data_IF_189832709755
#
_entry.id   IF_189832709755
#
_cell.length_a   1.000
_cell.length_b   1.000
_cell.length_c   1.000
_cell.angle_alpha   90.00
_cell.angle_beta   90.00
_cell.angle_gamma   90.00
#
_symmetry.space_group_name_H-M   'P 1'
#
loop_
_entity.id
_entity.type
_entity.pdbx_description
1 polymer ?
#
# COMPACT_ATOMS: atom_id res chain seq x y z
N UNK A 1 6.76 -1.01 23.87
CA UNK A 1 6.46 -1.68 22.94
C UNK A 1 6.84 -1.34 22.03
N UNK A 2 6.64 -2.69 20.68
CA UNK A 2 7.44 -2.81 19.74
C UNK A 2 6.46 -2.33 18.32
N UNK A 3 6.81 -1.32 18.13
CA UNK A 3 6.51 -0.49 17.03
C UNK A 3 5.97 -1.09 16.17
N UNK A 4 4.45 -1.03 15.33
CA UNK A 4 4.49 -1.93 14.21
C UNK A 4 4.95 -1.10 13.15
N UNK A 5 4.98 -1.69 12.12
CA UNK A 5 5.26 -0.96 10.77
C UNK A 5 3.96 -0.78 9.52
N UNK A 6 3.36 0.22 9.81
CA UNK A 6 1.53 0.72 8.95
C UNK A 6 2.35 0.97 7.73
N UNK A 7 1.87 -0.25 6.75
CA UNK A 7 1.84 0.03 5.70
C UNK A 7 0.66 0.28 4.79
N UNK A 8 0.23 1.21 3.50
CA UNK A 8 -0.74 0.84 2.57
C UNK A 8 0.10 0.45 1.10
N UNK A 9 -0.44 -0.83 1.06
CA UNK A 9 -0.33 -1.40 -0.69
C UNK A 9 -0.90 -1.11 -1.53
N UNK A 10 -0.58 -0.35 -2.38
CA UNK A 10 -1.56 0.25 -3.97
C UNK A 10 -1.89 -1.26 -4.36
N UNK A 11 -2.88 -1.37 -5.24
CA UNK A 11 -3.83 -2.03 -6.00
C UNK A 11 -3.03 -2.89 -6.77
N UNK A 12 -2.43 -1.88 -7.67
CA UNK A 12 -1.47 -2.88 -9.13
C UNK A 12 -0.45 -3.46 -8.28
N UNK A 13 -0.09 -3.40 -6.75
CA UNK A 13 0.96 -4.32 -6.54
C UNK A 13 -0.18 -5.77 -5.92
N UNK A 14 -1.03 -5.96 -5.78
CA UNK A 14 -2.53 -6.73 -5.20
C UNK A 14 -2.61 -7.47 -6.89
N UNK A 15 -3.25 -6.70 -7.89
CA UNK A 15 -3.26 -7.67 -9.47
C UNK A 15 -1.65 -7.42 -9.70
N UNK A 16 -0.38 -7.49 -9.49
CA UNK A 16 0.46 -7.52 -10.18
C UNK A 16 1.32 -9.17 -9.45
N UNK A 17 0.91 -9.63 -8.11
CA UNK A 17 1.09 -10.84 -7.63
C UNK A 17 0.47 -11.71 -8.03
N UNK A 18 -0.69 -11.60 -7.95
CA UNK A 18 -1.91 -12.14 -8.67
C UNK A 18 -1.40 -12.54 -10.10
N UNK A 19 -1.29 -11.85 -10.90
CA UNK A 19 -0.80 -12.08 -11.83
C UNK A 19 0.10 -12.68 -12.75
N UNK A 20 1.43 -12.78 -11.59
CA UNK A 20 2.61 -13.19 -11.49
C UNK A 20 2.51 -14.72 -11.39
N UNK A 21 1.61 -15.29 -10.28
CA UNK A 21 1.37 -16.23 -9.40
C UNK A 21 -0.03 -17.11 -10.80
N UNK A 22 -0.77 -16.36 -11.24
CA UNK A 22 -1.58 -17.03 -12.29
C UNK A 22 -0.36 -17.38 -13.64
N UNK A 23 0.83 -16.80 -13.91
CA UNK A 23 1.83 -16.88 -14.98
C UNK A 23 2.82 -18.01 -14.48
N UNK A 24 2.75 -18.66 -13.50
CA UNK A 24 3.86 -19.18 -12.81
C UNK A 24 4.80 -18.71 -12.71
N UNK A 25 4.83 -17.51 -12.70
CA UNK A 25 6.54 -16.76 -12.24
C UNK A 25 6.56 -16.43 -10.74
N UNK A 26 7.49 -16.50 -10.14
CA UNK A 26 7.24 -16.54 -8.87
C UNK A 26 8.96 -15.39 -8.25
N UNK A 27 9.17 -14.93 -7.02
CA UNK A 27 10.17 -14.08 -6.82
C UNK A 27 9.53 -12.87 -7.11
N UNK A 28 8.42 -12.47 -7.94
CA UNK A 28 8.43 -11.04 -7.90
C UNK A 28 8.39 -10.01 -6.97
N UNK A 29 8.62 -8.64 -6.74
CA UNK A 29 8.63 -7.59 -5.57
C UNK A 29 7.09 -7.64 -5.18
N UNK A 30 6.14 -7.85 -5.61
CA UNK A 30 4.68 -7.55 -5.68
C UNK A 30 4.30 -9.07 -4.90
N UNK A 31 5.09 -10.03 -4.97
CA UNK A 31 4.75 -11.54 -4.36
C UNK A 31 5.94 -11.60 -3.51
N UNK A 32 6.68 -11.04 -2.99
CA UNK A 32 7.35 -10.82 -1.78
C UNK A 32 6.79 -9.53 -1.00
N UNK A 33 5.97 -8.71 -1.09
CA UNK A 33 5.27 -7.95 -0.28
C UNK A 33 4.04 -8.22 -0.05
N UNK A 34 3.56 -8.89 -1.04
CA UNK A 34 2.23 -9.58 -0.12
C UNK A 34 2.52 -10.69 0.65
N UNK A 35 3.41 -11.45 0.25
CA UNK A 35 3.94 -12.13 1.49
C UNK A 35 4.13 -11.55 2.86
N UNK A 36 5.12 -10.31 2.54
CA UNK A 36 5.31 -9.83 3.89
C UNK A 36 4.28 -9.27 4.65
N UNK A 37 3.09 -9.04 4.38
CA UNK A 37 1.89 -8.46 4.43
C UNK A 37 1.15 -9.71 5.24
N UNK A 38 0.90 -10.83 4.22
CA UNK A 38 0.38 -11.72 4.69
C UNK A 38 1.05 -12.68 6.27
N UNK A 39 2.24 -12.65 5.91
CA UNK A 39 3.22 -12.73 7.45
C UNK A 39 2.98 -12.07 8.85
N UNK A 40 2.30 -10.51 8.40
CA UNK A 40 1.80 -9.53 9.05
C UNK A 40 3.59 -9.32 10.24
N UNK A 41 4.64 -9.53 9.24
CA UNK A 41 5.89 -9.22 9.77
C UNK A 41 7.39 -8.62 8.88
N UNK A 42 8.03 -8.02 9.23
CA UNK A 42 9.23 -7.89 8.39
C UNK A 42 9.89 -8.01 8.80
N UNK A 43 11.37 -9.25 9.02
CA UNK A 43 12.24 -9.30 9.65
C UNK A 43 11.90 -9.51 11.21
N UNK A 44 12.38 -7.88 12.44
CA UNK A 44 11.60 -8.58 13.75
C UNK A 44 11.00 -7.47 14.03
N UNK A 45 10.11 -6.69 13.02
CA UNK A 45 9.04 -5.44 13.14
C UNK A 45 7.79 -6.41 12.60
N UNK A 46 7.11 -6.02 13.20
CA UNK A 46 5.47 -6.24 13.28
C UNK A 46 4.90 -5.61 11.98
N UNK A 47 4.40 -6.06 11.16
CA UNK A 47 3.45 -4.94 9.68
C UNK A 47 1.75 -5.13 9.75
N UNK A 48 1.61 -4.37 9.96
CA UNK A 48 0.14 -3.67 10.00
C UNK A 48 -0.37 -3.56 8.51
N UNK A 49 -1.32 -4.02 7.60
CA UNK A 49 -1.51 -3.54 6.69
C UNK A 49 -2.74 -2.21 6.63
N UNK A 50 -2.69 -1.57 6.20
CA UNK A 50 -3.59 -0.59 6.11
C UNK A 50 -4.29 -0.25 4.67
N UNK A 51 -5.65 -0.45 4.43
CA UNK A 51 -6.61 -0.74 3.57
C UNK A 51 -7.80 -0.06 3.63
N UNK A 52 -8.24 0.42 2.95
CA UNK A 52 -9.83 0.71 3.09
C UNK A 52 -11.03 0.50 2.16
N UNK A 53 -12.21 0.48 2.48
CA UNK A 53 -13.35 -0.84 1.23
C UNK A 53 -13.72 0.26 0.58
N UNK A 54 -13.00 1.03 0.18
CA UNK A 54 -13.03 1.91 -1.13
C UNK A 54 -11.85 1.18 -2.19
N UNK A 55 -10.91 1.05 -1.40
CA UNK A 55 -9.11 0.35 -2.23
C UNK A 55 -9.95 -0.71 -2.74
N UNK A 56 -10.83 -1.94 -1.75
CA UNK A 56 -11.38 -3.41 -1.91
C UNK A 56 -12.43 -3.59 -2.91
N UNK A 57 -13.56 -2.34 -2.98
CA UNK A 57 -14.72 -2.52 -3.95
C UNK A 57 -14.16 -2.11 -5.15
N UNK A 58 -12.91 -1.12 -5.34
CA UNK A 58 -11.51 -0.57 -6.49
C UNK A 58 -11.29 -2.29 -7.04
N UNK A 59 -11.06 -2.79 -6.38
CA UNK A 59 -10.18 -4.27 -6.75
C UNK A 59 -11.21 -4.94 -7.12
N UNK A 60 -12.35 -5.14 -6.49
CA UNK A 60 -13.35 -6.20 -7.04
C UNK A 60 -13.67 -6.04 -8.24
N UNK A 61 -13.74 -4.48 -8.98
CA UNK A 61 -13.95 -4.20 -10.34
C UNK A 61 -13.27 -4.64 -11.03
N UNK A 62 -11.84 -4.43 -10.89
CA UNK A 62 -10.39 -4.41 -11.65
C UNK A 62 -10.55 -5.82 -11.89
N UNK A 63 -10.65 -6.54 -10.71
CA UNK A 63 -10.35 -8.19 -10.63
C UNK A 63 -11.85 -8.94 -11.71
N UNK A 64 -12.95 -8.14 -11.73
CA UNK A 64 -14.26 -8.93 -12.37
C UNK A 64 -14.08 -8.11 -13.75
N UNK A 65 -13.88 -6.78 -13.99
CA UNK A 65 -14.43 -6.14 -14.97
C UNK A 65 -13.42 -6.35 -16.25
N UNK A 66 -12.28 -6.36 -15.69
CA UNK A 66 -10.93 -6.20 -16.24
C UNK A 66 -10.05 -7.51 -16.35
N UNK A 67 -10.10 -8.12 -15.14
CA UNK A 67 -9.15 -9.35 -15.35
C UNK A 67 -10.04 -10.60 -15.24
N UNK A 68 -11.06 -10.74 -15.76
CA UNK A 68 -12.09 -11.51 -16.23
C UNK A 68 -11.76 -12.96 -14.70
N UNK A 69 -11.52 -12.28 -13.45
CA UNK A 69 -11.85 -13.10 -12.50
C UNK A 69 -13.27 -13.70 -11.76
N UNK A 70 -13.76 -15.32 -11.83
CA UNK A 70 -15.18 -15.40 -11.32
C UNK A 70 -15.14 -14.42 -9.92
N UNK A 71 -16.45 -14.14 -9.87
CA UNK A 71 -16.94 -13.56 -8.70
C UNK A 71 -16.42 -14.14 -7.29
N UNK A 72 -16.40 -15.55 -7.35
CA UNK A 72 -16.39 -16.11 -6.35
C UNK A 72 -14.94 -16.25 -5.73
N UNK A 73 -13.95 -15.82 -6.75
CA UNK A 73 -12.15 -16.11 -6.98
C UNK A 73 -12.01 -14.95 -6.14
N UNK A 74 -12.63 -13.89 -6.94
CA UNK A 74 -12.21 -11.92 -6.58
C UNK A 74 -13.12 -12.48 -4.75
N UNK A 75 -14.53 -12.29 -4.67
CA UNK A 75 -14.17 -12.55 -3.13
C UNK A 75 -13.55 -13.05 -2.25
N UNK A 76 -12.88 -14.46 -2.29
CA UNK A 76 -12.20 -14.89 -1.54
C UNK A 76 -10.89 -13.95 -1.63
N UNK A 77 -10.23 -14.00 -2.26
CA UNK A 77 -9.23 -13.03 -2.63
C UNK A 77 -9.74 -11.68 -1.55
N UNK A 78 -10.55 -10.96 -1.66
CA UNK A 78 -10.99 -9.59 -0.68
C UNK A 78 -10.79 -9.99 0.36
N UNK A 79 -11.75 -11.24 0.57
CA UNK A 79 -11.54 -11.60 2.13
C UNK A 79 -10.36 -12.03 2.76
N UNK A 80 -9.21 -12.55 2.02
CA UNK A 80 -7.72 -12.39 2.65
C UNK A 80 -7.64 -11.61 2.42
N UNK A 81 -7.61 -10.50 1.85
CA UNK A 81 -6.49 -8.96 1.93
C UNK A 81 -7.72 -8.25 3.58
N UNK A 82 -8.69 -8.76 3.51
CA UNK A 82 -9.43 -8.01 4.64
C UNK A 82 -8.80 -8.94 6.29
N UNK A 83 -8.84 -10.19 5.75
CA UNK A 83 -8.45 -11.03 6.82
C UNK A 83 -6.63 -10.68 7.50
N UNK A 84 -5.70 -10.20 6.32
CA UNK A 84 -4.30 -10.06 6.47
C UNK A 84 -4.80 -8.18 7.24
N UNK A 85 -5.42 -7.50 6.85
CA UNK A 85 -5.88 -6.11 7.78
C UNK A 85 -6.10 -6.53 9.25
N UNK A 86 -6.88 -7.60 9.51
CA UNK A 86 -7.46 -8.09 10.72
C UNK A 86 -6.99 -8.82 11.44
N UNK A 87 -5.85 -9.66 10.98
CA UNK A 87 -4.72 -10.41 11.64
C UNK A 87 -3.42 -9.31 11.91
N UNK A 88 -3.49 -8.20 11.61
CA UNK A 88 -2.09 -7.73 11.58
C UNK A 88 -1.55 -7.01 12.89
N UNK A 89 -0.05 -6.57 13.31
CA UNK A 89 0.03 -6.34 14.83
C UNK A 89 -0.91 -5.49 15.19
N UNK A 90 -1.99 -4.49 15.04
CA UNK A 90 -3.13 -3.61 15.43
C UNK A 90 -4.07 -4.05 15.35
N UNK A 91 -4.40 -5.36 14.34
CA UNK A 91 -5.49 -6.41 14.40
C UNK A 91 -6.58 -5.11 14.14
N UNK A 92 -6.67 -4.38 13.00
CA UNK A 92 -7.51 -3.21 12.31
C UNK A 92 -8.11 -3.64 11.07
N UNK A 93 -9.71 -3.20 11.24
CA UNK A 93 -10.39 -3.90 10.61
C UNK A 93 -10.36 -2.52 9.18
N UNK A 94 -10.62 -2.92 8.12
CA UNK A 94 -10.75 -2.28 6.98
C UNK A 94 -11.25 -1.06 7.47
N UNK A 95 -10.95 0.42 7.00
CA UNK A 95 -11.76 1.31 7.64
C UNK A 95 -12.85 2.02 6.19
N UNK A 96 -14.04 2.62 6.07
CA UNK A 96 -13.94 3.29 5.23
C UNK A 96 -14.04 4.72 5.24
N UNK A 97 -12.75 4.70 4.03
CA UNK A 97 -12.68 6.31 3.80
C UNK A 97 -13.68 6.90 2.98
N UNK A 98 -14.86 7.84 3.10
CA UNK A 98 -15.61 8.52 2.52
C UNK A 98 -14.63 9.82 1.29
N UNK A 99 -14.38 9.38 0.31
CA UNK A 99 -13.56 10.56 -0.21
C UNK A 99 -14.26 11.95 -0.71
N UNK A 100 -13.60 12.33 -0.63
CA UNK A 100 -14.14 13.54 -1.35
C UNK A 100 -13.83 14.95 0.17
N UNK A 101 -12.95 15.07 1.11
CA UNK A 101 -12.76 16.61 1.38
C UNK A 101 -12.01 17.88 0.40
N UNK A 102 -11.96 16.94 -0.84
CA UNK A 102 -11.04 18.22 -1.59
C UNK A 102 -9.78 18.85 -1.36
N UNK A 103 -8.97 18.09 -0.49
CA UNK A 103 -7.56 18.83 -0.15
C UNK A 103 -6.43 18.38 -0.88
N UNK A 104 -6.46 17.00 -1.14
CA UNK A 104 -5.53 16.28 -2.20
C UNK A 104 -5.80 16.54 -3.86
N UNK A 105 -4.90 17.51 -4.52
CA UNK A 105 -5.09 17.51 -5.78
C UNK A 105 -4.38 16.37 -6.75
N UNK A 106 -4.56 15.19 -6.34
CA UNK A 106 -4.45 14.32 -7.10
C UNK A 106 -5.30 14.18 -8.40
N UNK A 107 -4.81 13.95 -9.48
CA UNK A 107 -5.46 14.17 -11.22
C UNK A 107 -6.59 12.95 -10.97
N UNK A 108 -6.62 11.45 -10.33
CA UNK A 108 -7.20 10.43 -10.46
C UNK A 108 -7.62 9.89 -9.44
N UNK A 109 -9.12 10.16 -9.38
CA UNK A 109 -9.89 9.66 -7.64
C UNK A 109 -9.40 8.30 -7.24
N UNK A 110 -8.99 7.50 -7.95
CA UNK A 110 -8.56 6.03 -7.68
C UNK A 110 -7.22 6.23 -6.75
N UNK A 111 -6.05 7.19 -7.65
CA UNK A 111 -4.89 7.66 -6.66
C UNK A 111 -5.21 8.37 -5.38
N UNK A 112 -6.28 9.35 -5.65
CA UNK A 112 -6.50 10.34 -4.43
C UNK A 112 -6.98 8.96 -3.32
N UNK A 113 -7.69 8.46 -3.39
CA UNK A 113 -8.30 7.21 -2.04
C UNK A 113 -7.33 6.61 -1.72
N UNK A 114 -6.88 6.28 -2.42
CA UNK A 114 -5.19 5.36 -1.83
C UNK A 114 -4.26 6.21 -0.95
N UNK A 115 -4.58 7.62 -1.46
CA UNK A 115 -3.48 8.39 -0.87
C UNK A 115 -4.21 8.72 0.56
N UNK A 116 -5.43 9.47 -0.22
CA UNK A 116 -6.60 9.60 1.53
C UNK A 116 -6.20 8.16 2.80
N UNK A 117 -6.01 7.27 1.95
CA UNK A 117 -6.48 6.06 2.94
C UNK A 117 -4.90 5.90 3.82
N UNK A 118 -4.04 6.58 2.75
CA UNK A 118 -2.38 6.48 3.99
C UNK A 118 -2.85 7.54 5.12
N UNK A 119 -3.11 8.65 4.25
CA UNK A 119 -3.03 9.60 5.47
C UNK A 119 -3.95 9.37 6.23
N UNK A 120 -5.21 8.66 6.63
CA UNK A 120 -6.18 8.60 7.63
C UNK A 120 -5.77 7.54 7.99
N UNK A 121 -5.01 6.37 7.43
CA UNK A 121 -4.41 5.47 8.01
C UNK A 121 -2.88 5.38 9.34
N UNK A 122 -2.49 6.46 9.06
CA UNK A 122 -0.98 6.92 9.87
C UNK A 122 0.00 6.02 9.51
N UNK A 123 -0.33 5.76 8.09
CA UNK A 123 0.68 4.71 7.40
C UNK A 123 2.02 5.18 7.97
N UNK A 124 3.31 4.71 7.95
CA UNK A 124 4.70 4.87 7.29
C UNK A 124 4.54 4.75 6.02
N UNK A 125 4.48 3.49 5.22
CA UNK A 125 4.81 3.80 4.52
C UNK A 125 3.82 3.70 3.22
N UNK A 126 3.50 3.98 1.76
CA UNK A 126 2.57 4.11 0.89
C UNK A 126 3.21 2.79 -0.08
N UNK A 127 3.49 1.98 -0.97
CA UNK A 127 3.93 1.13 -1.90
C UNK A 127 3.37 1.03 -3.19
N UNK A 128 3.61 1.31 -3.99
CA UNK A 128 3.36 1.82 -5.56
C UNK A 128 4.16 1.61 -6.66
N UNK A 129 3.61 0.97 -7.96
CA UNK A 129 4.56 1.06 -8.84
C UNK A 129 4.12 2.17 -9.45
N UNK A 130 3.24 2.70 -9.29
CA UNK A 130 2.62 3.91 -10.12
C UNK A 130 3.39 5.30 -9.50
N UNK A 131 4.53 5.16 -9.36
CA UNK A 131 5.18 6.54 -8.19
C UNK A 131 4.83 7.83 -8.80
N UNK A 132 4.29 8.15 -10.38
CA UNK A 132 4.18 9.14 -10.55
C UNK A 132 2.79 9.97 -10.26
N UNK A 133 2.13 8.75 -9.98
CA UNK A 133 0.67 9.65 -10.15
C UNK A 133 0.16 9.74 -8.98
N UNK A 134 1.33 9.94 -7.45
CA UNK A 134 1.09 10.20 -6.02
C UNK A 134 2.09 11.41 -6.18
N UNK A 135 2.60 12.06 -7.52
CA UNK A 135 3.14 13.22 -7.07
C UNK A 135 2.54 14.57 -7.01
N UNK A 136 2.50 15.16 -6.04
CA UNK A 136 1.78 16.70 -5.58
C UNK A 136 2.83 17.61 -4.81
N UNK A 137 2.06 18.71 -4.86
CA UNK A 137 2.59 19.79 -3.64
C UNK A 137 3.26 19.62 -2.91
N UNK A 138 2.65 18.77 -1.41
CA UNK A 138 2.41 18.37 -0.87
C UNK A 138 3.82 17.18 -0.30
N UNK A 139 4.65 16.82 -1.45
CA UNK A 139 5.85 15.93 -2.24
C UNK A 139 6.91 15.85 -2.36
N UNK A 140 8.13 15.70 -1.57
CA UNK A 140 9.37 16.20 -1.79
C UNK A 140 9.57 14.85 -2.49
N UNK A 141 10.10 14.82 -4.06
CA UNK A 141 11.08 13.47 -4.58
C UNK A 141 12.80 13.50 -3.82
N UNK A 142 12.54 12.16 -3.39
CA UNK A 142 14.09 11.92 -2.57
C UNK A 142 14.82 11.59 -3.99
N UNK A 143 14.08 10.53 -4.28
CA UNK A 143 14.84 10.01 -5.53
C UNK A 143 13.43 9.65 -6.91
N UNK A 144 13.95 9.79 -7.91
CA UNK A 144 13.12 10.38 -9.05
C UNK A 144 12.67 8.85 -9.19
N UNK A 145 11.37 8.36 -9.43
CA UNK A 145 10.32 7.48 -9.84
C UNK A 145 10.39 5.93 -8.79
N UNK A 146 11.12 6.85 -7.27
CA UNK A 146 11.52 5.29 -6.43
C UNK A 146 11.09 5.68 -4.98
N UNK A 147 11.10 7.17 -5.16
CA UNK A 147 11.30 7.48 -3.27
C UNK A 147 10.34 8.59 -2.63
N UNK A 148 10.06 8.94 -2.44
CA UNK A 148 9.10 10.49 -2.03
C UNK A 148 8.76 9.99 -0.92
N UNK A 149 8.54 11.95 0.33
CA UNK A 149 7.87 11.91 1.10
C UNK A 149 6.27 12.62 1.14
N UNK A 150 5.62 12.22 1.32
CA UNK A 150 4.56 12.90 1.53
C UNK A 150 4.53 13.31 2.69
N UNK A 151 3.92 14.80 3.21
CA UNK A 151 3.48 15.59 3.99
C UNK A 151 2.27 16.38 4.17
N UNK A 152 1.86 15.50 5.85
CA UNK A 152 0.48 16.55 6.14
C UNK A 152 1.18 17.45 7.39
N UNK A 153 -0.30 18.49 7.45
CA UNK A 153 0.27 19.50 8.70
C UNK A 153 0.51 18.59 9.69
N UNK A 154 0.83 17.16 10.16
CA UNK A 154 0.70 16.38 11.46
C UNK A 154 1.70 15.18 11.25
N UNK A 155 2.46 15.32 9.90
CA UNK A 155 2.75 13.70 10.16
C UNK A 155 3.33 13.35 8.31
N UNK A 156 4.77 12.87 8.45
CA UNK A 156 5.13 12.33 6.92
C UNK A 156 4.76 11.46 6.91
N UNK A 157 4.84 10.45 5.88
CA UNK A 157 5.29 9.05 5.45
C UNK A 157 5.58 9.05 3.83
N UNK A 158 6.56 7.90 3.73
CA UNK A 158 7.02 7.54 2.38
C UNK A 158 6.27 7.16 1.21
N UNK A 159 6.54 7.16 0.05
CA UNK A 159 5.83 6.63 -1.30
C UNK A 159 7.55 5.95 -1.52
N UNK A 160 6.91 4.58 -1.86
CA UNK A 160 8.01 3.76 -2.46
C UNK A 160 7.66 3.29 -3.12
N UNK A 161 8.82 2.56 -4.10
CA UNK A 161 8.92 1.78 -5.47
C UNK A 161 9.15 0.15 -4.70
N UNK A 162 8.62 -0.71 -4.89
CA UNK A 162 8.32 -2.42 -4.42
C UNK A 162 9.74 -2.97 -4.23
N UNK A 163 10.82 -2.28 -5.63
CA UNK A 163 11.79 -2.51 -5.09
C UNK A 163 12.84 -2.55 -4.25
N UNK A 164 12.78 -0.76 -4.13
CA UNK A 164 13.28 0.16 -3.03
C UNK A 164 12.87 -0.36 -1.63
N UNK A 165 11.84 -0.63 -1.56
CA UNK A 165 11.35 -1.07 -0.35
C UNK A 165 11.53 -2.06 0.72
N UNK A 166 11.77 -3.74 -0.72
CA UNK A 166 12.07 -4.74 -0.31
C UNK A 166 13.92 -4.56 -0.16
N UNK A 167 14.62 -3.32 -0.91
CA UNK A 167 15.65 -3.10 -0.56
C UNK A 167 16.19 -2.44 0.91
N UNK A 168 15.05 -1.67 1.37
CA UNK A 168 14.87 -1.06 2.76
C UNK A 168 15.16 -2.40 3.73
N UNK A 169 13.18 -3.05 3.51
CA UNK A 169 13.24 -4.52 4.43
C UNK A 169 14.50 -5.49 4.62
N UNK A 170 15.69 -5.85 3.37
CA UNK A 170 16.65 -6.47 2.86
C UNK A 170 18.30 -5.56 4.26
N UNK A 171 18.16 -4.64 4.19
CA UNK A 171 18.67 -3.91 5.16
C UNK A 171 18.70 -3.76 6.65
N UNK A 172 17.61 -4.24 6.50
CA UNK A 172 16.91 -3.91 8.28
C UNK A 172 17.00 -2.22 8.40
N UNK A 173 16.75 -1.25 7.67
CA UNK A 173 16.36 0.00 7.98
C UNK A 173 15.71 1.01 6.83
N UNK A 174 14.65 1.52 7.60
CA UNK A 174 13.98 2.57 6.55
C UNK A 174 14.09 4.38 7.01
N UNK A 175 14.35 4.57 5.69
CA UNK A 175 14.97 5.77 6.26
C UNK A 175 14.13 6.80 6.93
N UNK A 176 14.75 7.80 7.65
CA UNK A 176 13.67 8.79 8.54
C UNK A 176 12.90 9.20 7.85
N UNK A 177 11.52 9.90 7.71
CA UNK A 177 10.81 10.88 7.21
C UNK A 177 11.01 12.39 7.05
N UNK A 178 11.76 12.68 8.84
CA UNK A 178 12.25 14.36 8.92
C UNK A 178 13.79 14.41 8.01
N UNK A 179 13.23 15.47 7.37
CA UNK A 179 14.21 16.45 6.42
C UNK A 179 14.76 17.21 7.74
N UNK A 180 16.39 16.44 7.52
CA UNK A 180 17.07 17.60 8.27
C UNK A 180 16.80 19.34 7.97
N UNK A 181 16.04 19.83 8.59
CA UNK A 181 16.07 21.22 8.16
C UNK A 181 17.27 21.98 9.14
#
# INVERSE_FOLDING_TARGET
>A
MIDSLNICVDLNIWVAALLAEAKGRQGTASQSIVAIVRQGRCLSQPVQLIISWGMLNRLRQVLIQKLQVSTSSAELYLDTITAYAQLGALASSPQLTLGGTGIVPIQDIEDAHVLETAVAGKVQVLITANFKDFISKDTSVIVPQRHAIHSTPDRSFHIVHPYLFLEWIRKGSIPSTIENR
#
